data_IF_553608433493
#
_entry.id   IF_553608433493
#
_cell.length_a   1.000
_cell.length_b   1.000
_cell.length_c   1.000
_cell.angle_alpha   90.00
_cell.angle_beta   90.00
_cell.angle_gamma   90.00
#
_symmetry.space_group_name_H-M   'P 1'
#
loop_
_entity.id
_entity.type
_entity.pdbx_description
1 polymer ?
#
# COMPACT_ATOMS: atom_id res chain seq x y z
N UNK A 1 -18.10 -16.43 6.40
CA UNK A 1 -17.67 -16.92 4.60
C UNK A 1 -16.89 -15.85 4.00
N UNK A 2 -15.96 -16.02 3.13
CA UNK A 2 -15.77 -15.43 2.09
C UNK A 2 -16.59 -15.37 1.10
N UNK A 3 -16.79 -13.78 0.75
CA UNK A 3 -17.12 -13.77 -0.76
C UNK A 3 -16.53 -13.16 -1.62
N UNK A 4 -15.28 -13.01 -1.23
CA UNK A 4 -14.31 -12.10 -2.19
C UNK A 4 -13.21 -12.97 -2.49
N UNK A 5 -12.31 -12.97 -3.64
CA UNK A 5 -11.56 -13.42 -4.05
C UNK A 5 -10.46 -12.56 -3.64
N UNK A 6 -9.48 -13.82 -2.95
CA UNK A 6 -8.19 -13.06 -2.21
C UNK A 6 -6.81 -13.14 -3.29
N UNK A 7 -6.48 -11.79 -3.62
CA UNK A 7 -5.00 -12.22 -4.15
C UNK A 7 -4.02 -12.57 -3.71
N UNK A 8 -3.90 -11.75 -2.63
CA UNK A 8 -2.75 -12.03 -1.31
C UNK A 8 -3.22 -11.36 0.05
N UNK A 9 -2.13 -11.80 0.84
CA UNK A 9 -1.76 -11.44 2.44
C UNK A 9 -0.82 -10.68 2.65
N UNK A 10 -0.30 -9.59 3.47
CA UNK A 10 0.73 -9.31 4.11
C UNK A 10 0.44 -8.63 5.49
N UNK A 11 1.09 -8.56 6.21
CA UNK A 11 1.14 -8.30 8.15
C UNK A 11 1.69 -6.54 7.99
N UNK A 12 0.55 -5.55 8.45
CA UNK A 12 1.49 -4.51 8.87
C UNK A 12 2.76 -4.72 9.79
N UNK A 13 3.21 -3.51 10.13
CA UNK A 13 4.30 -3.08 10.97
C UNK A 13 3.97 -3.61 12.63
N UNK A 14 1.76 -3.21 12.89
CA UNK A 14 1.22 -3.59 13.64
C UNK A 14 1.21 -4.99 13.68
N UNK A 15 1.55 -5.80 12.83
CA UNK A 15 1.27 -7.51 13.21
C UNK A 15 -0.17 -7.75 12.48
N UNK A 16 -1.15 -7.09 12.05
CA UNK A 16 -2.17 -7.07 11.61
C UNK A 16 -2.54 -7.82 10.14
N UNK A 17 -3.29 -8.39 9.76
CA UNK A 17 -3.47 -9.15 8.75
C UNK A 17 -3.93 -8.06 7.86
N UNK A 18 -3.32 -7.79 6.63
CA UNK A 18 -3.79 -7.05 5.52
C UNK A 18 -3.78 -7.75 3.91
N UNK A 19 -5.03 -7.74 3.42
CA UNK A 19 -5.36 -8.36 2.68
C UNK A 19 -5.66 -7.62 0.90
N UNK A 20 -5.04 -8.15 0.30
CA UNK A 20 -5.36 -7.68 -0.83
C UNK A 20 -6.77 -8.39 -1.85
N UNK A 21 -7.75 -7.51 -2.22
CA UNK A 21 -9.17 -8.36 -2.71
C UNK A 21 -8.95 -8.17 -4.16
N UNK A 22 -9.67 -9.32 -5.42
CA UNK A 22 -9.28 -9.03 -6.64
C UNK A 22 -9.95 -7.71 -7.06
N UNK A 23 -10.82 -7.36 -6.36
CA UNK A 23 -11.81 -6.15 -6.51
C UNK A 23 -10.75 -5.03 -6.14
N UNK A 24 -10.19 -4.71 -5.41
CA UNK A 24 -9.32 -3.71 -4.95
C UNK A 24 -7.70 -3.54 -5.94
N UNK A 25 -7.66 -4.98 -6.14
CA UNK A 25 -6.74 -5.19 -7.40
C UNK A 25 -6.92 -4.60 -9.05
N UNK A 26 -8.40 -5.00 -9.30
CA UNK A 26 -9.07 -4.48 -10.42
C UNK A 26 -8.70 -2.78 -10.52
N UNK A 27 -9.46 -2.71 -8.98
CA UNK A 27 -9.30 -1.14 -8.87
C UNK A 27 -8.24 0.06 -9.03
N UNK A 28 -7.28 -0.68 -8.40
CA UNK A 28 -5.37 -0.31 -8.47
C UNK A 28 -5.10 -0.35 -10.11
N UNK A 29 -5.48 -1.17 -10.65
CA UNK A 29 -4.59 -0.95 -12.01
C UNK A 29 -5.55 -0.26 -12.88
N UNK A 30 -6.80 -0.35 -12.69
CA UNK A 30 -7.75 0.44 -13.66
C UNK A 30 -7.03 1.59 -13.37
N UNK A 31 -6.74 2.55 -11.89
CA UNK A 31 -6.59 4.05 -11.60
C UNK A 31 -5.01 3.98 -12.46
N UNK A 32 -3.94 3.01 -11.87
CA UNK A 32 -2.50 2.92 -12.01
C UNK A 32 -2.51 2.21 -12.82
N UNK A 33 -2.50 2.37 -14.09
CA UNK A 33 -1.98 0.66 -14.97
C UNK A 33 -0.68 0.17 -14.86
N UNK A 34 0.16 0.88 -14.18
CA UNK A 34 1.56 0.58 -14.13
C UNK A 34 2.04 -0.31 -13.16
N UNK A 35 0.72 -0.51 -12.14
CA UNK A 35 1.24 -1.36 -11.16
C UNK A 35 0.57 -2.92 -11.37
N UNK A 36 0.21 -2.79 -12.68
CA UNK A 36 0.33 -4.50 -13.41
C UNK A 36 1.63 -5.16 -13.06
N UNK A 37 1.72 -6.03 -12.14
CA UNK A 37 2.85 -6.76 -12.04
C UNK A 37 3.72 -6.57 -11.10
N UNK A 38 2.87 -5.49 -9.99
CA UNK A 38 3.78 -5.04 -9.10
C UNK A 38 3.21 -5.98 -7.44
N UNK A 39 2.36 -6.50 -7.57
CA UNK A 39 1.51 -7.34 -6.41
C UNK A 39 3.51 -7.41 -5.17
N UNK A 40 3.65 -7.74 -6.06
CA UNK A 40 4.91 -7.71 -4.36
C UNK A 40 5.29 -6.53 -3.96
N UNK A 41 5.62 -6.20 -4.94
CA UNK A 41 6.05 -4.68 -4.08
C UNK A 41 5.56 -4.18 -3.24
N UNK A 42 3.73 -4.00 -3.42
CA UNK A 42 2.91 -3.89 -3.06
C UNK A 42 2.70 -4.55 -1.46
N UNK A 43 2.80 -5.98 -1.45
CA UNK A 43 2.93 -6.60 -0.42
C UNK A 43 4.04 -6.23 0.95
N UNK A 44 4.96 -5.98 0.03
CA UNK A 44 6.55 -5.40 0.90
C UNK A 44 6.24 -4.03 1.45
N UNK A 45 5.55 -3.19 0.44
CA UNK A 45 5.58 -1.54 1.03
C UNK A 45 5.07 -2.04 2.82
N UNK A 46 3.61 -2.70 2.77
CA UNK A 46 3.15 -2.58 3.57
C UNK A 46 3.68 -3.58 4.84
N UNK A 47 4.38 -4.38 4.75
CA UNK A 47 5.18 -5.45 6.07
C UNK A 47 6.76 -4.36 6.10
N UNK A 48 7.20 -3.78 5.24
CA UNK A 48 8.61 -3.50 5.48
C UNK A 48 8.49 -1.77 5.23
N UNK A 49 7.81 -0.89 5.38
CA UNK A 49 7.65 0.23 5.29
C UNK A 49 8.99 1.05 5.61
N UNK A 50 9.51 2.44 4.80
CA UNK A 50 10.12 3.17 5.34
C UNK A 50 9.52 4.29 6.55
N UNK A 51 8.23 4.77 5.59
CA UNK A 51 7.26 5.16 6.31
C UNK A 51 5.96 4.90 6.49
N UNK A 52 5.26 5.24 7.56
CA UNK A 52 3.78 4.95 8.11
C UNK A 52 3.52 6.26 8.45
N UNK A 53 2.39 6.01 7.31
CA UNK A 53 1.39 8.00 7.45
C UNK A 53 0.40 7.79 7.68
N UNK A 54 0.02 9.19 8.35
CA UNK A 54 -1.61 9.23 8.38
C UNK A 54 -2.50 9.25 7.26
N UNK A 55 -3.14 8.43 7.06
CA UNK A 55 -4.46 8.96 6.09
C UNK A 55 -5.77 9.73 6.39
N UNK A 56 -6.67 9.02 5.58
CA UNK A 56 -8.14 10.07 5.99
C UNK A 56 -8.90 9.00 6.96
N UNK A 57 -9.45 9.85 7.98
CA UNK A 57 -10.11 9.16 9.02
C UNK A 57 -9.25 7.98 9.38
N UNK A 58 -9.85 6.48 9.34
CA UNK A 58 -8.76 5.41 10.27
C UNK A 58 -7.91 4.77 8.67
N UNK A 59 -7.51 5.11 7.74
CA UNK A 59 -6.95 4.64 6.95
C UNK A 59 -5.29 4.80 7.43
N UNK A 60 -4.35 4.41 6.76
CA UNK A 60 -3.06 4.06 7.07
C UNK A 60 -2.30 4.61 5.86
N UNK A 61 -1.46 4.68 5.47
CA UNK A 61 -0.43 5.10 4.51
C UNK A 61 0.44 4.56 4.54
N UNK A 62 1.30 3.34 4.08
CA UNK A 62 2.27 2.69 3.85
C UNK A 62 3.31 3.31 2.65
N UNK A 63 4.90 3.70 3.02
CA UNK A 63 5.84 4.01 1.83
C UNK A 63 6.89 3.76 2.24
N UNK A 64 7.73 3.06 0.92
CA UNK A 64 8.76 2.70 0.87
C UNK A 64 9.63 2.84 -0.64
N UNK A 65 10.33 3.21 -0.83
CA UNK A 65 11.65 3.73 -1.70
C UNK A 65 11.76 2.15 -2.41
N UNK A 66 12.19 2.54 -3.76
CA UNK A 66 12.53 1.59 -4.44
C UNK A 66 13.34 2.11 -6.18
N UNK A 67 14.88 1.80 -5.63
CA UNK A 67 15.63 2.47 -6.99
C UNK A 67 15.24 1.98 -7.99
N UNK A 68 14.58 0.93 -8.26
CA UNK A 68 13.94 0.50 -9.75
C UNK A 68 12.72 -0.21 -9.80
N UNK A 69 11.87 0.33 -10.26
CA UNK A 69 10.68 -0.01 -10.79
C UNK A 69 10.41 -0.31 -12.04
N UNK A 70 9.19 -0.47 -12.89
CA UNK A 70 9.22 -0.25 -14.53
C UNK A 70 8.99 1.08 -14.73
N UNK A 71 8.73 2.26 -13.56
CA UNK A 71 8.48 3.41 -13.94
C UNK A 71 9.98 3.99 -13.61
N UNK A 72 11.27 3.53 -13.25
CA UNK A 72 12.27 4.19 -12.50
C UNK A 72 12.33 3.67 -10.97
N UNK A 73 13.04 4.73 -10.53
CA UNK A 73 13.10 5.05 -9.18
C UNK A 73 12.09 5.84 -8.57
N UNK A 74 11.44 4.78 -8.00
CA UNK A 74 10.26 5.45 -7.20
C UNK A 74 9.85 5.30 -5.51
N UNK A 75 9.03 6.04 -5.06
CA UNK A 75 8.45 5.50 -4.24
C UNK A 75 7.17 5.34 -4.06
N UNK A 76 6.67 3.99 -3.40
CA UNK A 76 5.74 2.96 -3.44
C UNK A 76 4.64 3.23 -2.40
N UNK A 77 3.32 4.01 -2.41
CA UNK A 77 2.64 4.39 -1.59
C UNK A 77 1.36 3.43 -1.36
N UNK A 78 1.22 2.85 -0.35
CA UNK A 78 0.13 1.57 -0.33
C UNK A 78 -0.76 2.48 0.91
N UNK A 79 -2.08 2.74 0.64
CA UNK A 79 -3.63 3.25 1.49
C UNK A 79 -4.14 2.05 1.91
N UNK A 80 -4.19 1.74 3.03
CA UNK A 80 -4.61 0.58 3.86
C UNK A 80 -5.61 0.74 5.09
N UNK A 81 -6.51 -0.28 5.28
CA UNK A 81 -6.96 0.19 6.78
C UNK A 81 -6.55 -1.35 7.71
N UNK A 82 -6.47 -1.34 9.01
CA UNK A 82 -6.20 -2.25 10.69
C UNK A 82 -7.07 -2.76 10.72
N UNK A 83 -8.34 -2.00 10.64
CA UNK A 83 -9.59 -2.30 12.36
C UNK A 83 -10.53 -3.09 10.94
N UNK A 84 -10.57 -4.14 12.33
CA UNK A 84 -11.78 -5.33 12.20
C UNK A 84 -11.14 -5.99 11.23
N UNK A 85 -11.62 -6.23 9.70
CA UNK A 85 -11.08 -6.57 9.01
C UNK A 85 -9.52 -5.67 7.56
N UNK A 86 -8.33 -6.13 8.06
CA UNK A 86 -7.34 -5.03 6.92
C UNK A 86 -7.70 -5.37 5.54
N UNK A 87 -7.25 -4.60 4.94
CA UNK A 87 -7.41 -4.80 3.66
C UNK A 87 -6.73 -3.45 3.17
N UNK A 88 -6.31 -3.89 1.79
CA UNK A 88 -5.31 -2.60 0.94
C UNK A 88 -6.80 -1.96 0.45
N UNK A 89 -6.67 -0.23 0.04
CA UNK A 89 -7.31 0.44 -0.47
C UNK A 89 -6.77 0.54 -2.18
N UNK A 90 -6.20 1.31 -1.99
CA UNK A 90 -5.12 1.45 -3.17
C UNK A 90 -3.94 1.64 -3.22
N UNK A 91 -2.82 1.22 -4.02
CA UNK A 91 -1.54 1.63 -4.33
C UNK A 91 -1.25 2.40 -5.54
N UNK A 92 -0.06 3.47 -5.71
CA UNK A 92 0.63 3.63 -6.47
C UNK A 92 1.46 4.29 -6.51
N UNK A 93 2.30 4.46 -7.37
CA UNK A 93 3.79 5.23 -7.22
C UNK A 93 3.91 6.24 -7.04
N UNK A 94 4.81 7.30 -6.65
CA UNK A 94 5.28 8.83 -6.43
C UNK A 94 6.48 9.11 -6.81
N UNK A 95 6.68 10.12 -7.46
CA UNK A 95 8.38 10.63 -7.40
C UNK A 95 8.05 12.24 -6.24
N UNK A 96 7.60 11.95 -5.73
CA UNK A 96 6.96 13.39 -4.49
C UNK A 96 6.55 12.42 -2.96
N UNK A 97 7.73 11.92 -2.47
CA UNK A 97 7.51 11.68 -1.01
C UNK A 97 7.15 12.61 0.01
N UNK A 98 7.82 13.71 -0.66
CA UNK A 98 7.62 14.93 0.70
C UNK A 98 6.00 15.20 0.79
N UNK A 99 4.93 15.01 -0.71
CA UNK A 99 3.89 15.40 -0.48
C UNK A 99 2.75 14.65 0.34
N UNK A 100 2.93 13.48 0.67
CA UNK A 100 2.93 12.24 1.30
C UNK A 100 3.09 12.33 2.49
N UNK A 101 4.50 12.80 3.18
CA UNK A 101 4.84 12.80 4.30
C UNK A 101 4.26 13.83 5.21
N UNK A 102 3.46 14.91 4.56
CA UNK A 102 2.50 16.01 4.68
C UNK A 102 1.54 16.26 5.79
N UNK A 103 1.60 14.80 5.50
CA UNK A 103 -0.20 14.28 6.38
C UNK A 103 -0.08 13.96 7.43
N UNK A 104 1.40 13.77 7.86
CA UNK A 104 1.71 13.20 9.32
C UNK A 104 2.40 11.64 9.19
N UNK A 105 3.63 12.16 9.93
CA UNK A 105 4.37 10.52 9.74
C UNK A 105 4.19 9.77 11.20
N UNK A 106 3.45 8.59 11.45
CA UNK A 106 3.16 8.04 12.49
C UNK A 106 4.51 7.31 12.87
N UNK A 107 5.24 6.88 12.12
CA UNK A 107 6.26 5.63 12.00
C UNK A 107 7.55 5.45 11.16
N UNK A 108 8.58 5.77 11.23
CA UNK A 108 9.73 5.77 10.20
C UNK A 108 10.65 4.75 10.54
N UNK A 109 11.63 3.94 9.85
CA UNK A 109 11.98 3.08 9.88
C UNK A 109 13.71 3.57 10.65
#
# INVERSE_FOLDING_TARGET
MWNEDLVEVTKSISGKIIRLTLKQWFHIVESHDYMAGNIGIIMETVNSPDYTIKGTKEELIAMKYYPQTNLGAKHCVVVYKENKEGFIITAFFTSNPETIKKRGVLWQQ
#
